data_IF_669753594443
#
_entry.id   IF_669753594443
#
_cell.length_a   1.000
_cell.length_b   1.000
_cell.length_c   1.000
_cell.angle_alpha   90.00
_cell.angle_beta   90.00
_cell.angle_gamma   90.00
#
_symmetry.space_group_name_H-M   'P 1'
#
loop_
_entity.id
_entity.type
_entity.pdbx_description
1 polymer ?
#
# COMPACT_ATOMS: atom_id res chain seq x y z
N UNK A 1 -4.19 -5.92 18.95
CA UNK A 1 -4.23 -6.21 17.40
C UNK A 1 -3.15 -7.08 17.00
N UNK A 2 -3.51 -8.29 16.59
CA UNK A 2 -2.36 -9.45 16.08
C UNK A 2 -1.79 -8.88 15.25
N UNK A 3 -0.03 -9.37 15.36
CA UNK A 3 0.65 -8.34 14.01
C UNK A 3 0.06 -8.92 12.81
N UNK A 4 0.26 -10.09 12.74
CA UNK A 4 -0.25 -10.64 11.54
C UNK A 4 -1.64 -10.27 10.70
N UNK A 5 -2.58 -9.74 11.50
CA UNK A 5 -3.71 -9.18 11.49
C UNK A 5 -3.37 -7.46 10.15
N UNK A 6 -2.77 -6.99 11.25
CA UNK A 6 -1.99 -5.55 10.68
C UNK A 6 -1.45 -5.61 9.58
N UNK A 7 -0.29 -6.72 9.09
CA UNK A 7 0.36 -6.70 7.94
C UNK A 7 -0.47 -7.26 7.05
N UNK A 8 -1.96 -7.95 7.25
CA UNK A 8 -2.34 -8.41 5.95
C UNK A 8 -3.41 -6.90 5.74
N UNK A 9 -4.14 -6.38 6.71
CA UNK A 9 -4.43 -5.34 6.19
C UNK A 9 -3.82 -3.87 5.66
N UNK A 10 -2.35 -3.74 6.24
CA UNK A 10 -1.62 -2.90 5.13
C UNK A 10 -1.46 -3.46 4.02
N UNK A 11 -1.30 -4.87 3.64
CA UNK A 11 -0.77 -5.54 1.95
C UNK A 11 -1.75 -5.38 1.26
N UNK A 12 -3.28 -5.29 2.12
CA UNK A 12 -4.86 -5.71 1.08
C UNK A 12 -4.81 -3.79 0.58
N UNK A 13 -4.42 -3.18 1.68
CA UNK A 13 -4.61 -1.85 1.47
C UNK A 13 -3.63 -1.65 0.03
N UNK A 14 -2.42 -1.59 0.73
CA UNK A 14 -1.37 -1.34 -1.10
C UNK A 14 -2.15 -1.80 -2.17
N UNK A 15 -2.72 -3.19 -2.30
CA UNK A 15 -2.81 -3.87 -3.07
C UNK A 15 -3.80 -2.94 -4.15
N UNK A 16 -5.11 -2.88 -2.65
CA UNK A 16 -6.60 -1.94 -3.13
C UNK A 16 -6.04 -0.47 -3.90
N UNK A 17 -4.89 0.40 -3.61
CA UNK A 17 -4.04 1.57 -3.63
C UNK A 17 -3.95 1.17 -5.18
N UNK A 18 -3.14 0.50 -5.13
CA UNK A 18 -2.46 0.00 -6.67
C UNK A 18 -2.99 -0.06 -7.90
N UNK A 19 -4.32 -0.97 -7.91
CA UNK A 19 -5.52 -1.58 -8.68
C UNK A 19 -6.65 -0.12 -8.89
N UNK A 20 -6.58 0.57 -8.03
CA UNK A 20 -7.42 1.63 -7.95
C UNK A 20 -6.74 2.58 -8.89
N UNK A 21 -5.55 3.01 -8.63
CA UNK A 21 -4.78 4.27 -9.57
C UNK A 21 -5.03 3.68 -11.21
N UNK A 22 -4.67 2.57 -10.85
CA UNK A 22 -4.77 1.52 -12.62
C UNK A 22 -6.26 2.18 -13.22
N UNK A 23 -6.80 1.97 -12.43
CA UNK A 23 -8.56 1.53 -13.21
C UNK A 23 -8.87 3.73 -13.16
N UNK A 24 -8.66 4.59 -12.22
CA UNK A 24 -8.50 5.46 -12.56
C UNK A 24 -8.01 6.27 -13.50
N UNK A 25 -6.82 5.82 -13.39
CA UNK A 25 -5.70 5.83 -14.54
C UNK A 25 -7.15 6.00 -16.05
N UNK A 26 -6.58 4.63 -16.08
CA UNK A 26 -7.81 3.81 -17.45
C UNK A 26 -8.82 4.95 -18.11
N UNK A 27 -9.58 5.45 -17.16
CA UNK A 27 -10.55 5.47 -17.68
C UNK A 27 -10.31 7.23 -17.41
N UNK A 28 -9.38 8.01 -17.11
CA UNK A 28 -8.71 9.06 -17.48
C UNK A 28 -10.27 10.26 -16.25
N UNK A 29 -10.77 9.54 -15.21
CA UNK A 29 -11.22 10.48 -14.80
C UNK A 29 -10.88 10.57 -13.26
N UNK A 30 -9.62 10.24 -12.98
CA UNK A 30 -8.69 10.87 -12.40
C UNK A 30 -7.90 11.57 -12.26
N UNK A 31 -7.60 13.19 -11.62
CA UNK A 31 -6.74 13.82 -12.11
C UNK A 31 -5.28 12.99 -11.99
N UNK A 32 -4.31 13.37 -12.64
CA UNK A 32 -2.80 12.86 -12.18
C UNK A 32 -2.43 12.93 -10.98
N UNK A 33 -2.90 14.20 -10.50
CA UNK A 33 -2.55 14.57 -8.55
C UNK A 33 -3.24 13.54 -7.81
N UNK A 34 -4.53 13.03 -8.03
CA UNK A 34 -5.09 12.32 -7.44
C UNK A 34 -4.46 10.59 -7.36
N UNK A 35 -3.79 10.42 -8.53
CA UNK A 35 -3.16 8.72 -8.88
C UNK A 35 -2.18 9.21 -8.23
N UNK A 36 -1.13 9.92 -8.08
CA UNK A 36 0.10 10.27 -7.21
C UNK A 36 -0.39 10.28 -6.26
N UNK A 37 -1.43 10.63 -5.59
CA UNK A 37 -1.91 10.21 -3.83
C UNK A 37 -1.94 9.02 -3.62
N UNK A 38 -2.77 8.30 -4.21
CA UNK A 38 -2.91 6.81 -4.14
C UNK A 38 -2.08 6.22 -3.85
N UNK A 39 -1.37 5.98 -5.47
CA UNK A 39 0.10 5.24 -4.91
C UNK A 39 1.15 5.54 -4.36
N UNK A 40 1.06 6.87 -3.94
CA UNK A 40 2.08 7.14 -2.64
C UNK A 40 1.36 6.55 -1.26
N UNK A 41 0.54 7.09 -1.17
CA UNK A 41 -0.46 5.87 0.33
C UNK A 41 -0.34 4.43 0.01
N UNK A 42 -0.32 3.59 -0.90
CA UNK A 42 -0.20 2.74 -0.97
C UNK A 42 1.53 2.12 -0.91
N UNK A 43 2.05 2.65 -1.75
CA UNK A 43 3.44 2.49 -1.39
C UNK A 43 4.14 2.78 -0.05
N UNK A 44 2.98 3.65 0.66
CA UNK A 44 3.57 4.11 2.18
C UNK A 44 3.25 2.67 3.08
N UNK A 45 2.00 1.90 2.76
CA UNK A 45 1.42 1.45 3.55
C UNK A 45 2.44 -0.35 3.19
N UNK A 46 3.14 -0.15 2.08
CA UNK A 46 3.74 -1.34 1.58
C UNK A 46 5.24 -0.73 2.34
N UNK A 47 5.56 0.37 2.17
CA UNK A 47 6.79 0.68 2.89
C UNK A 47 7.06 0.40 4.50
N UNK A 48 5.89 0.57 5.19
CA UNK A 48 5.32 0.45 6.88
C UNK A 48 5.43 -1.51 7.03
N UNK A 49 4.82 -2.02 6.22
CA UNK A 49 4.79 -3.69 6.14
C UNK A 49 6.18 -4.56 6.17
N UNK A 50 6.66 -4.05 4.65
CA UNK A 50 8.23 -3.83 4.67
C UNK A 50 9.20 -3.75 5.77
N UNK A 51 9.32 -2.64 6.04
CA UNK A 51 9.71 -2.22 7.26
C UNK A 51 9.30 -3.55 8.69
N UNK A 52 8.36 -3.29 9.17
CA UNK A 52 7.75 -4.45 10.06
C UNK A 52 8.38 -6.07 10.13
N UNK A 53 7.99 -6.19 8.72
CA UNK A 53 8.96 -7.66 7.99
C UNK A 53 10.50 -7.49 8.04
N UNK A 54 11.19 -6.58 7.99
CA UNK A 54 12.20 -6.49 7.53
C UNK A 54 13.26 -6.38 9.46
N UNK A 55 12.19 -5.76 10.19
CA UNK A 55 12.40 -5.39 12.10
C UNK A 55 12.47 -7.35 12.26
N UNK A 56 11.64 -7.97 11.72
CA UNK A 56 11.66 -9.13 12.55
C UNK A 56 12.86 -10.55 11.66
N UNK A 57 13.48 -9.68 10.81
CA UNK A 57 14.91 -10.14 10.22
C UNK A 57 15.62 -10.14 11.10
N UNK A 58 15.82 -8.78 12.17
CA UNK A 58 16.94 -9.02 12.45
C UNK A 58 17.11 -9.72 13.94
N UNK A 59 16.07 -10.03 14.07
CA UNK A 59 15.87 -10.80 15.68
C UNK A 59 16.13 -12.19 15.68
N UNK A 60 16.33 -12.83 14.37
CA UNK A 60 16.81 -14.08 14.26
C UNK A 60 18.02 -14.41 13.72
#
# INVERSE_FOLDING_TARGET
MNKKTFTLILNGIALAMGVASIVLGILNTASTQTILMLLAIGLSALALNALDIRGEKQDQ
#
